data_IF_575466792999
#
_entry.id   IF_575466792999
#
_cell.length_a   1.000
_cell.length_b   1.000
_cell.length_c   1.000
_cell.angle_alpha   90.00
_cell.angle_beta   90.00
_cell.angle_gamma   90.00
#
_symmetry.space_group_name_H-M   'P 1'
#
loop_
_entity.id
_entity.type
_entity.pdbx_description
1 polymer ?
#
# COMPACT_ATOMS: atom_id res chain seq x y z
N UNK A 1 20.63 -5.88 -39.48
CA UNK A 1 19.88 -5.21 -38.73
C UNK A 1 19.01 -6.57 -37.79
N UNK A 2 19.37 -7.09 -37.18
CA UNK A 2 18.85 -8.31 -36.18
C UNK A 2 18.83 -8.05 -34.46
N UNK A 3 18.22 -7.03 -34.51
CA UNK A 3 18.20 -5.93 -32.96
C UNK A 3 16.22 -5.99 -32.95
N UNK A 4 15.32 -6.41 -33.66
CA UNK A 4 13.94 -6.47 -33.60
C UNK A 4 13.26 -7.35 -32.93
N UNK A 5 14.08 -8.20 -32.53
CA UNK A 5 13.04 -9.81 -32.00
C UNK A 5 13.41 -10.24 -30.65
N UNK A 6 13.76 -9.19 -29.88
CA UNK A 6 13.29 -10.03 -28.24
C UNK A 6 11.98 -9.66 -27.63
N UNK A 7 11.23 -10.48 -28.34
CA UNK A 7 9.50 -10.54 -27.94
C UNK A 7 9.59 -10.94 -26.45
N UNK A 8 8.78 -10.24 -25.91
CA UNK A 8 7.63 -10.88 -25.09
C UNK A 8 8.54 -12.17 -24.18
N UNK A 9 8.83 -11.57 -23.13
CA UNK A 9 9.26 -12.93 -22.30
C UNK A 9 9.63 -11.97 -20.70
N UNK A 10 8.57 -11.61 -20.18
CA UNK A 10 8.14 -10.92 -18.86
C UNK A 10 6.71 -10.62 -18.58
N UNK A 11 6.15 -11.94 -18.19
CA UNK A 11 4.67 -12.48 -18.10
C UNK A 11 5.05 -12.75 -16.87
N UNK A 12 4.15 -11.78 -16.46
CA UNK A 12 3.55 -11.75 -14.77
C UNK A 12 4.05 -12.39 -13.90
N UNK A 13 5.00 -12.16 -12.89
CA UNK A 13 4.84 -11.85 -11.79
C UNK A 13 4.02 -11.46 -10.78
N UNK A 14 2.45 -11.83 -10.94
CA UNK A 14 1.40 -11.41 -10.60
C UNK A 14 2.27 -11.75 -8.82
N UNK A 15 2.92 -11.46 -8.03
CA UNK A 15 3.22 -11.38 -6.70
C UNK A 15 1.83 -11.42 -6.14
N UNK A 16 1.13 -12.73 -5.98
CA UNK A 16 0.06 -12.98 -4.84
C UNK A 16 -0.07 -11.75 -3.58
N UNK A 17 0.46 -10.28 -3.82
CA UNK A 17 0.60 -9.93 -2.86
C UNK A 17 -0.98 -9.97 -1.82
N UNK A 18 -0.80 -10.25 -0.68
CA UNK A 18 -1.82 -10.46 0.60
C UNK A 18 -2.51 -9.49 0.11
N UNK A 19 -3.92 -9.65 -0.60
CA UNK A 19 -4.91 -8.56 -0.45
C UNK A 19 -5.48 -8.20 0.75
N UNK A 20 -5.82 -7.06 1.38
CA UNK A 20 -6.52 -6.77 2.17
C UNK A 20 -7.77 -6.08 2.06
N UNK A 21 -9.16 -7.03 2.79
CA UNK A 21 -10.51 -5.88 2.52
C UNK A 21 -10.19 -4.15 3.04
N UNK A 22 -9.98 -3.04 2.33
CA UNK A 22 -9.68 -2.49 2.65
C UNK A 22 -10.94 -1.23 3.21
N UNK A 23 -11.53 -1.04 4.58
CA UNK A 23 -12.20 -0.33 5.10
C UNK A 23 -12.33 1.04 4.54
N UNK A 24 -11.17 1.92 4.11
CA UNK A 24 -11.02 2.98 3.68
C UNK A 24 -11.29 4.00 2.24
N UNK A 25 -11.30 3.03 1.42
CA UNK A 25 -11.89 2.60 -0.15
C UNK A 25 -13.25 1.99 -0.74
N UNK A 26 -13.16 0.71 0.38
CA UNK A 26 -14.10 -0.57 0.19
C UNK A 26 -13.68 -1.34 -0.96
N UNK A 27 -12.51 -1.36 -1.60
CA UNK A 27 -11.96 -2.49 -2.62
C UNK A 27 -11.21 -3.46 -1.30
N UNK A 28 -10.83 -4.73 -1.83
CA UNK A 28 -9.59 -5.47 -1.89
C UNK A 28 -8.07 -4.58 -2.32
N UNK A 29 -7.10 -4.58 -1.67
CA UNK A 29 -5.89 -4.17 -2.25
C UNK A 29 -4.94 -4.72 -1.53
N UNK A 30 -3.57 -4.21 -1.93
CA UNK A 30 -2.03 -4.55 -1.19
C UNK A 30 -2.07 -4.66 0.12
N UNK A 31 -2.17 -5.34 0.94
CA UNK A 31 -1.44 -5.22 2.07
C UNK A 31 -0.35 -4.79 2.73
N UNK A 32 -0.45 -3.61 3.75
CA UNK A 32 1.19 -3.33 3.76
C UNK A 32 1.47 -4.20 4.88
N UNK A 33 3.08 -4.24 4.17
CA UNK A 33 4.26 -5.21 4.73
C UNK A 33 4.91 -4.37 5.66
N UNK A 34 5.15 -2.93 5.35
CA UNK A 34 6.41 -2.09 6.55
C UNK A 34 5.53 -2.17 7.75
N UNK A 35 7.18 -1.95 8.89
CA UNK A 35 6.51 -1.77 10.07
C UNK A 35 6.04 -0.46 10.38
N UNK A 36 4.79 -0.39 11.11
CA UNK A 36 4.37 0.87 10.86
C UNK A 36 4.18 1.61 12.38
N UNK A 37 4.95 1.14 13.57
CA UNK A 37 5.95 1.52 15.00
C UNK A 37 4.54 2.54 15.42
N UNK A 38 2.95 1.97 15.06
CA UNK A 38 1.93 1.79 16.03
C UNK A 38 1.28 0.95 17.28
N UNK A 39 2.51 0.45 17.24
CA UNK A 39 2.18 -0.73 18.95
C UNK A 39 0.95 -1.52 18.60
N UNK A 40 -0.08 -2.29 19.42
CA UNK A 40 -1.39 -2.54 18.92
C UNK A 40 -1.84 -2.04 18.18
N UNK A 41 -1.97 -0.88 17.82
CA UNK A 41 -2.70 -0.57 16.19
C UNK A 41 -2.50 -0.93 15.05
N UNK A 42 -0.94 -1.17 14.82
CA UNK A 42 -0.26 -1.65 13.69
C UNK A 42 -1.01 -2.96 12.99
N UNK A 43 -1.15 -3.84 13.69
CA UNK A 43 -2.15 -5.25 13.18
C UNK A 43 -3.20 -5.02 12.82
N UNK A 44 -4.33 -4.07 13.17
CA UNK A 44 -5.79 -3.58 13.10
C UNK A 44 -5.21 -2.86 11.73
N UNK A 45 -4.66 -2.12 11.35
CA UNK A 45 -4.23 -1.08 10.36
C UNK A 45 -3.93 -2.44 9.05
N UNK A 46 -2.93 -2.55 9.67
CA UNK A 46 -2.08 -4.01 8.83
C UNK A 46 -3.34 -5.13 7.82
N UNK A 47 -4.46 -5.29 9.35
CA UNK A 47 -5.96 -6.02 8.56
C UNK A 47 -6.79 -5.72 7.58
N UNK A 48 -6.86 -4.06 7.73
CA UNK A 48 -8.08 -3.19 7.53
C UNK A 48 -7.41 -2.34 5.89
N UNK A 49 -6.82 -1.83 6.29
CA UNK A 49 -6.11 -0.69 5.17
C UNK A 49 -5.11 -1.31 4.14
N UNK A 50 -5.80 -1.05 3.23
CA UNK A 50 -4.71 -1.50 1.30
C UNK A 50 -3.36 -0.32 1.94
N UNK A 51 -2.33 -0.37 1.12
CA UNK A 51 -0.96 0.13 1.12
C UNK A 51 -1.00 1.29 0.75
N UNK A 52 -2.10 1.55 -0.74
CA UNK A 52 -2.15 3.08 -1.00
C UNK A 52 -3.45 3.91 -0.19
N UNK A 53 -4.06 3.67 0.28
CA UNK A 53 -4.48 4.45 1.47
C UNK A 53 -3.90 4.55 2.50
N UNK A 54 -3.29 3.74 3.41
CA UNK A 54 -2.60 4.19 4.14
C UNK A 54 -1.14 5.21 3.95
N UNK A 55 -0.86 4.97 2.45
CA UNK A 55 0.17 6.30 2.11
C UNK A 55 -1.02 7.65 1.86
N UNK A 56 -2.11 7.66 1.07
CA UNK A 56 -2.84 8.67 1.46
C UNK A 56 -2.92 9.30 2.56
N UNK A 57 -3.53 8.71 3.36
CA UNK A 57 -2.83 9.38 5.19
C UNK A 57 -1.91 9.90 5.75
N UNK A 58 -0.84 9.15 5.42
CA UNK A 58 0.61 9.65 5.62
C UNK A 58 0.87 10.95 5.39
N UNK A 59 0.33 11.12 4.04
CA UNK A 59 0.57 12.62 3.79
C UNK A 59 -0.17 13.64 4.56
N UNK A 60 -1.52 13.19 5.02
CA UNK A 60 -2.51 13.94 5.29
C UNK A 60 -1.96 14.05 6.94
N UNK A 61 -1.24 13.27 7.67
CA UNK A 61 -1.11 13.37 8.61
C UNK A 61 -0.14 14.73 9.05
N UNK A 62 0.62 14.74 8.36
CA UNK A 62 1.43 15.68 8.44
C UNK A 62 1.13 17.14 8.35
N UNK A 63 0.19 17.55 7.93
CA UNK A 63 -1.16 18.83 7.59
C UNK A 63 -2.36 19.07 8.49
N UNK A 64 -2.30 18.09 9.02
CA UNK A 64 -2.92 17.44 10.73
C UNK A 64 -2.10 18.43 11.54
N UNK A 65 -0.72 17.33 11.84
CA UNK A 65 0.18 17.53 13.05
C UNK A 65 0.04 19.23 12.95
N UNK A 66 0.35 19.86 11.68
CA UNK A 66 1.19 20.98 11.67
C UNK A 66 -0.12 22.30 12.20
N UNK A 67 -1.15 21.77 11.40
CA UNK A 67 -2.31 22.57 12.24
C UNK A 67 -2.47 22.73 13.21
N UNK A 68 -2.92 21.68 14.00
CA UNK A 68 -2.81 21.47 15.17
C UNK A 68 -1.75 21.89 16.26
N UNK A 69 -0.53 21.97 15.95
CA UNK A 69 0.66 22.48 16.40
C UNK A 69 1.69 21.81 17.96
N UNK A 70 0.66 20.01 17.31
CA UNK A 70 1.54 19.43 18.31
C UNK A 70 2.82 18.83 17.45
#
# INVERSE_FOLDING_TARGET
DIYQETTRFDRFTEATMADVQCVTCGQAGEAITEMLFLGKLEAEIKAKVCKPCWKKWEGMRVMVINEYQV
#
